data_IF_556361541190
#
_entry.id   IF_556361541190
#
_cell.length_a   1.000
_cell.length_b   1.000
_cell.length_c   1.000
_cell.angle_alpha   90.00
_cell.angle_beta   90.00
_cell.angle_gamma   90.00
#
_symmetry.space_group_name_H-M   'P 1'
#
loop_
_entity.id
_entity.type
_entity.pdbx_description
1 polymer ?
#
# COMPACT_ATOMS: atom_id res chain seq x y z
N UNK A 1 20.83 36.36 -51.75
CA UNK A 1 19.60 36.08 -53.55
C UNK A 1 20.18 34.88 -53.41
N UNK A 2 19.46 33.27 -52.90
CA UNK A 2 20.26 32.52 -53.66
C UNK A 2 18.41 31.77 -53.72
N UNK A 3 17.81 31.28 -54.45
CA UNK A 3 16.63 30.84 -54.48
C UNK A 3 16.03 28.94 -54.28
N UNK A 4 15.10 28.90 -53.82
CA UNK A 4 14.94 27.77 -53.50
C UNK A 4 13.98 27.24 -54.94
N UNK A 5 14.08 25.79 -54.94
CA UNK A 5 13.31 25.13 -56.14
C UNK A 5 12.03 24.40 -55.25
N UNK A 6 10.74 24.67 -55.66
CA UNK A 6 9.71 23.63 -55.48
C UNK A 6 9.60 22.17 -56.32
N UNK A 7 9.54 21.76 -55.40
CA UNK A 7 9.38 19.87 -56.03
C UNK A 7 7.50 19.68 -56.09
N UNK A 8 7.02 19.28 -56.97
CA UNK A 8 5.98 18.65 -57.54
C UNK A 8 5.09 17.74 -56.50
N UNK A 9 3.86 17.86 -56.74
CA UNK A 9 2.96 16.71 -56.03
C UNK A 9 2.53 15.95 -56.98
N UNK A 10 3.26 14.67 -55.92
CA UNK A 10 2.55 12.83 -56.53
C UNK A 10 1.42 12.72 -55.99
N UNK A 11 0.06 12.49 -57.19
CA UNK A 11 -1.10 12.07 -56.73
C UNK A 11 -0.72 10.66 -56.49
N UNK A 12 -1.68 10.46 -55.52
CA UNK A 12 -1.50 8.70 -54.97
C UNK A 12 -3.18 8.28 -55.37
N UNK A 13 -3.49 7.31 -56.20
CA UNK A 13 -4.66 7.40 -56.25
C UNK A 13 -5.42 6.28 -54.83
N UNK A 14 -6.78 6.49 -54.57
CA UNK A 14 -7.90 6.03 -53.85
C UNK A 14 -8.02 4.71 -53.66
N UNK A 15 -7.71 3.47 -53.23
CA UNK A 15 -8.15 1.99 -53.34
C UNK A 15 -9.70 2.20 -52.31
N UNK A 16 -10.29 1.90 -53.22
CA UNK A 16 -12.04 1.52 -52.05
C UNK A 16 -11.70 0.59 -51.12
N UNK A 17 -12.11 0.30 -50.03
CA UNK A 17 -11.82 -1.04 -49.25
C UNK A 17 -13.83 -1.46 -50.14
N UNK A 18 -13.38 -3.02 -50.42
CA UNK A 18 -14.34 -3.80 -50.27
C UNK A 18 -14.67 -4.28 -48.91
N UNK A 19 -15.96 -4.34 -48.75
CA UNK A 19 -16.56 -4.59 -47.07
C UNK A 19 -17.16 -5.79 -47.34
N UNK A 20 -16.24 -7.12 -46.84
CA UNK A 20 -16.99 -8.60 -46.48
C UNK A 20 -17.62 -8.24 -45.23
N UNK A 21 -18.61 -8.85 -45.86
CA UNK A 21 -19.55 -8.93 -44.51
C UNK A 21 -19.55 -10.04 -44.01
N UNK A 22 -18.85 -10.69 -42.85
CA UNK A 22 -18.76 -12.33 -41.84
C UNK A 22 -19.90 -11.59 -41.44
N UNK A 23 -21.07 -13.11 -41.62
CA UNK A 23 -22.18 -13.18 -40.72
C UNK A 23 -21.60 -14.33 -40.23
N UNK A 24 -21.92 -14.08 -38.52
CA UNK A 24 -21.40 -15.40 -37.40
C UNK A 24 -22.03 -14.92 -36.78
N UNK A 25 -22.64 -16.56 -36.99
CA UNK A 25 -24.11 -16.76 -36.22
C UNK A 25 -23.12 -17.28 -34.63
N UNK A 26 -23.44 -16.70 -33.58
CA UNK A 26 -22.82 -17.07 -32.40
C UNK A 26 -23.91 -17.36 -31.91
N UNK A 27 -23.60 -19.17 -31.68
CA UNK A 27 -24.75 -20.01 -30.44
C UNK A 27 -24.80 -18.97 -29.03
N UNK A 28 -25.32 -18.31 -28.55
CA UNK A 28 -25.06 -17.55 -27.44
C UNK A 28 -24.80 -18.65 -25.70
N UNK A 29 -23.32 -18.95 -25.90
CA UNK A 29 -23.01 -20.00 -24.53
C UNK A 29 -22.87 -18.47 -23.23
N UNK A 30 -23.71 -18.01 -22.29
CA UNK A 30 -23.84 -16.88 -21.88
C UNK A 30 -22.59 -18.08 -20.56
N UNK A 31 -21.81 -16.91 -20.35
CA UNK A 31 -20.58 -17.17 -19.10
C UNK A 31 -21.28 -16.98 -18.21
N UNK A 32 -21.67 -18.19 -17.32
CA UNK A 32 -21.46 -18.03 -15.83
C UNK A 32 -20.40 -17.12 -15.10
N UNK A 33 -20.85 -16.57 -14.94
CA UNK A 33 -20.31 -15.86 -13.86
C UNK A 33 -19.97 -15.69 -12.28
N UNK A 34 -18.94 -16.96 -12.32
CA UNK A 34 -18.66 -17.44 -10.76
C UNK A 34 -18.66 -16.48 -10.02
N UNK A 35 -19.66 -15.94 -9.22
CA UNK A 35 -19.01 -14.98 -8.23
C UNK A 35 -18.12 -15.54 -7.39
N UNK A 36 -17.01 -14.86 -7.31
CA UNK A 36 -15.85 -15.07 -6.67
C UNK A 36 -15.39 -14.50 -5.39
N UNK A 37 -16.52 -15.10 -4.29
CA UNK A 37 -16.33 -14.69 -3.17
C UNK A 37 -15.01 -14.41 -2.93
N UNK A 38 -14.84 -13.37 -2.13
CA UNK A 38 -13.40 -12.50 -1.50
C UNK A 38 -12.76 -13.26 -0.69
N UNK A 39 -12.17 -14.55 -0.98
CA UNK A 39 -11.21 -15.27 0.12
C UNK A 39 -10.35 -13.91 0.15
N UNK A 40 -10.18 -13.79 1.74
CA UNK A 40 -9.22 -12.70 2.16
C UNK A 40 -7.97 -13.72 2.37
N UNK A 41 -7.57 -14.73 1.89
CA UNK A 41 -6.35 -15.33 2.14
C UNK A 41 -5.30 -14.24 0.93
N UNK A 42 -4.57 -13.84 2.14
CA UNK A 42 -3.60 -13.01 1.27
C UNK A 42 -2.54 -14.33 0.83
N UNK A 43 -2.58 -14.40 -0.69
CA UNK A 43 -1.73 -15.46 -0.98
C UNK A 43 -0.54 -14.54 -1.65
N UNK A 44 0.63 -15.05 -0.50
CA UNK A 44 2.28 -14.63 -0.87
C UNK A 44 2.31 -15.69 -1.88
N UNK A 45 2.85 -14.70 -3.00
CA UNK A 45 3.63 -15.72 -4.13
C UNK A 45 4.74 -16.53 -4.03
N UNK A 46 4.78 -17.24 -4.56
CA UNK A 46 5.52 -18.53 -4.10
C UNK A 46 7.40 -18.12 -3.83
N UNK A 47 7.64 -16.77 -4.88
CA UNK A 47 8.99 -16.29 -4.42
C UNK A 47 9.50 -15.77 -3.00
N UNK A 48 7.66 -15.38 -2.41
CA UNK A 48 8.03 -14.43 -0.98
C UNK A 48 7.92 -15.79 -0.09
N UNK A 49 7.84 -16.84 0.12
CA UNK A 49 7.17 -17.61 0.90
C UNK A 49 8.22 -17.82 1.88
N UNK A 50 9.31 -18.33 1.65
CA UNK A 50 10.80 -18.40 1.90
C UNK A 50 11.01 -17.22 2.94
N UNK A 51 10.38 -16.32 2.44
CA UNK A 51 10.97 -14.60 2.90
C UNK A 51 10.02 -14.19 4.18
N UNK A 52 8.54 -14.99 3.92
CA UNK A 52 8.20 -14.65 4.38
C UNK A 52 7.93 -15.84 5.88
N UNK A 53 8.16 -16.53 6.06
CA UNK A 53 8.70 -17.58 7.11
C UNK A 53 9.95 -16.98 7.48
N UNK A 54 10.62 -16.91 6.78
CA UNK A 54 12.17 -16.14 7.53
C UNK A 54 11.45 -15.08 8.50
N UNK A 55 10.94 -14.25 7.58
CA UNK A 55 10.32 -12.96 8.80
C UNK A 55 9.63 -13.70 10.10
N UNK A 56 8.76 -14.73 9.93
CA UNK A 56 8.10 -15.09 11.05
C UNK A 56 8.57 -15.51 12.23
N UNK A 57 9.73 -16.36 11.83
CA UNK A 57 10.51 -16.92 12.79
C UNK A 57 11.01 -15.76 13.28
N UNK A 58 11.84 -14.82 12.69
CA UNK A 58 12.14 -13.71 13.29
C UNK A 58 11.33 -12.74 14.68
N UNK A 59 10.36 -12.41 13.83
CA UNK A 59 9.03 -12.23 14.62
C UNK A 59 8.91 -13.05 15.90
N UNK A 60 8.86 -13.67 15.85
CA UNK A 60 8.48 -15.26 16.97
C UNK A 60 9.36 -15.05 18.29
N UNK A 61 11.20 -14.78 17.83
CA UNK A 61 12.47 -14.74 18.13
C UNK A 61 12.29 -13.53 19.24
N UNK A 62 11.63 -12.83 18.84
CA UNK A 62 11.19 -10.99 19.54
C UNK A 62 11.09 -10.63 21.37
N UNK A 63 10.10 -12.76 21.38
CA UNK A 63 9.94 -12.88 22.77
C UNK A 63 9.55 -13.64 23.06
N UNK A 64 9.45 -14.77 24.19
CA UNK A 64 8.79 -15.98 24.66
C UNK A 64 7.24 -15.55 24.17
N UNK A 65 6.91 -14.64 24.49
CA UNK A 65 5.24 -13.94 24.81
C UNK A 65 4.56 -13.93 23.63
N UNK A 66 5.67 -14.00 22.19
CA UNK A 66 4.93 -13.55 20.96
C UNK A 66 4.62 -14.73 19.89
N UNK A 67 2.90 -14.83 20.18
CA UNK A 67 2.35 -15.98 19.59
C UNK A 67 2.94 -16.49 18.08
N UNK A 68 3.34 -17.34 17.52
CA UNK A 68 4.26 -18.01 16.42
C UNK A 68 2.87 -17.64 15.10
N UNK A 69 1.97 -17.93 15.24
CA UNK A 69 0.70 -17.60 14.62
C UNK A 69 0.42 -16.44 14.16
N UNK A 70 0.51 -15.64 15.35
CA UNK A 70 0.65 -14.08 14.60
C UNK A 70 1.47 -13.76 14.26
N UNK A 71 2.95 -13.93 14.27
CA UNK A 71 3.93 -13.66 13.84
C UNK A 71 4.27 -14.32 12.06
N UNK A 72 3.39 -15.34 12.20
CA UNK A 72 3.35 -15.65 10.89
C UNK A 72 2.33 -15.07 9.86
N UNK A 73 1.25 -14.83 10.70
CA UNK A 73 -0.27 -13.23 9.89
C UNK A 73 0.56 -12.52 9.29
N UNK A 74 1.28 -11.97 10.40
CA UNK A 74 1.74 -10.41 10.36
C UNK A 74 2.99 -10.71 9.29
N UNK A 75 4.35 -11.81 9.08
CA UNK A 75 5.06 -11.66 7.89
C UNK A 75 4.07 -11.91 6.76
N UNK A 76 3.21 -12.69 6.52
CA UNK A 76 2.49 -12.83 5.23
C UNK A 76 1.87 -11.89 4.83
N UNK A 77 1.21 -10.93 5.62
CA UNK A 77 0.21 -9.80 5.50
C UNK A 77 1.33 -8.29 5.02
N UNK A 78 2.55 -8.55 5.86
CA UNK A 78 3.33 -8.01 5.28
C UNK A 78 3.82 -7.65 3.97
N UNK A 79 4.44 -9.04 3.84
CA UNK A 79 5.00 -9.26 2.18
C UNK A 79 3.67 -9.06 1.06
N UNK A 80 2.46 -9.49 1.34
CA UNK A 80 1.39 -9.26 0.48
C UNK A 80 0.88 -8.30 0.47
N UNK A 81 0.90 -6.89 1.55
CA UNK A 81 0.83 -5.76 1.39
C UNK A 81 2.02 -4.63 0.43
N UNK A 82 3.09 -5.16 0.82
CA UNK A 82 4.40 -4.58 0.10
C UNK A 82 4.57 -5.12 -1.55
N UNK A 83 4.10 -6.48 -1.86
CA UNK A 83 3.63 -6.39 -3.09
C UNK A 83 2.72 -5.64 -3.76
N UNK A 84 1.42 -5.65 -3.30
CA UNK A 84 0.39 -4.67 -3.63
C UNK A 84 0.02 -3.26 -3.62
N UNK A 85 1.56 -2.96 -2.74
CA UNK A 85 1.66 -1.05 -3.06
C UNK A 85 2.58 -0.64 -3.80
N UNK A 86 3.67 -1.78 -4.48
CA UNK A 86 4.43 -1.88 -5.53
C UNK A 86 3.87 -1.26 -6.91
N UNK A 87 2.96 -2.23 -7.00
CA UNK A 87 1.58 -2.30 -8.24
C UNK A 87 0.62 -1.29 -7.85
N UNK A 88 0.00 -0.90 -7.10
CA UNK A 88 -0.66 0.27 -6.71
C UNK A 88 0.08 2.00 -6.65
N UNK A 89 1.70 1.82 -6.11
CA UNK A 89 2.33 3.18 -7.15
C UNK A 89 2.92 2.76 -8.19
N UNK A 90 2.86 2.02 -8.52
CA UNK A 90 3.29 1.85 -10.09
C UNK A 90 4.95 2.04 -9.49
N UNK A 91 5.23 1.72 -8.77
CA UNK A 91 7.18 1.36 -8.46
C UNK A 91 7.80 1.52 -9.57
N UNK A 92 8.96 1.82 -10.08
CA UNK A 92 9.59 2.12 -11.21
C UNK A 92 10.77 2.70 -11.25
N UNK A 93 11.76 2.65 -11.40
CA UNK A 93 13.49 2.96 -11.13
C UNK A 93 13.57 3.36 -9.48
N UNK A 94 14.60 4.62 -9.44
CA UNK A 94 14.65 4.29 -8.27
C UNK A 94 13.39 4.89 -6.65
N UNK A 95 14.03 4.91 -5.56
CA UNK A 95 12.79 5.35 -4.52
C UNK A 95 12.55 7.43 -5.29
N UNK A 96 13.99 7.52 -5.08
CA UNK A 96 13.96 9.26 -5.48
C UNK A 96 13.60 9.39 -6.94
N UNK A 97 13.65 8.78 -7.88
CA UNK A 97 12.56 9.53 -8.93
C UNK A 97 10.70 9.12 -9.07
N UNK A 98 11.07 7.54 -8.19
CA UNK A 98 9.36 7.96 -7.97
C UNK A 98 8.81 9.22 -6.87
N UNK A 99 9.74 9.72 -6.17
CA UNK A 99 9.42 11.17 -5.16
C UNK A 99 9.79 11.88 -6.15
N UNK A 100 10.08 11.87 -7.27
CA UNK A 100 10.20 13.03 -8.19
C UNK A 100 8.77 13.05 -8.71
N UNK A 101 8.48 11.80 -9.49
CA UNK A 101 6.92 11.72 -10.05
C UNK A 101 5.90 12.07 -9.47
N UNK A 102 5.71 11.64 -8.27
CA UNK A 102 4.59 12.09 -6.99
C UNK A 102 5.14 14.03 -7.23
N UNK A 103 6.02 14.47 -6.72
CA UNK A 103 6.45 15.55 -6.49
C UNK A 103 5.64 16.47 -7.60
N UNK A 104 5.79 15.86 -9.30
CA UNK A 104 5.19 16.83 -10.27
C UNK A 104 3.85 16.41 -10.75
N UNK A 105 3.13 15.56 -10.07
CA UNK A 105 1.76 15.24 -10.00
C UNK A 105 1.71 14.12 -11.16
N UNK A 106 2.89 13.53 -11.37
CA UNK A 106 2.55 12.11 -12.11
C UNK A 106 2.04 11.32 -11.51
N UNK A 107 2.57 11.08 -9.85
CA UNK A 107 1.89 9.95 -9.53
C UNK A 107 0.81 10.53 -7.72
N UNK A 108 0.06 10.10 -7.31
CA UNK A 108 -0.55 10.64 -6.66
C UNK A 108 -0.20 10.15 -4.88
N UNK A 109 0.69 9.04 -4.87
CA UNK A 109 1.30 8.60 -3.43
C UNK A 109 2.89 7.77 -4.16
N UNK A 110 3.73 7.76 -3.23
CA UNK A 110 4.75 6.53 -3.37
C UNK A 110 5.69 7.33 -2.63
N UNK A 111 5.83 8.46 -1.65
CA UNK A 111 6.91 8.85 -0.51
C UNK A 111 6.50 7.62 0.15
N UNK A 112 7.97 7.67 1.24
CA UNK A 112 8.40 6.50 2.43
C UNK A 112 7.22 6.56 3.30
N UNK A 113 7.01 7.50 4.06
CA UNK A 113 5.98 7.88 4.88
C UNK A 113 4.38 7.25 4.10
N UNK A 114 4.38 7.44 3.54
CA UNK A 114 2.78 6.76 2.51
C UNK A 114 3.03 4.85 1.95
N UNK A 115 4.24 4.93 1.99
CA UNK A 115 4.41 2.93 2.30
C UNK A 115 4.33 2.66 3.81
N UNK A 116 4.54 3.49 4.93
CA UNK A 116 4.56 2.94 6.04
C UNK A 116 3.22 3.26 6.69
N UNK A 117 2.71 4.15 6.31
CA UNK A 117 1.07 4.18 6.41
C UNK A 117 0.36 3.26 6.21
N UNK A 118 0.23 2.82 4.74
CA UNK A 118 -0.80 2.00 3.60
C UNK A 118 -0.26 0.36 4.72
N UNK A 119 1.02 0.54 5.02
CA UNK A 119 1.97 -1.26 5.58
C UNK A 119 1.35 -0.98 7.11
N UNK A 120 1.32 0.06 7.93
CA UNK A 120 0.72 0.09 8.99
C UNK A 120 -0.78 -0.23 9.33
N UNK A 121 -1.94 0.15 8.20
CA UNK A 121 -3.11 -0.14 8.54
C UNK A 121 -3.46 -1.08 7.86
N UNK A 122 -2.09 -2.18 7.05
CA UNK A 122 -3.01 -3.35 6.98
C UNK A 122 -2.59 -4.28 7.99
N UNK A 123 -1.38 -4.28 8.19
CA UNK A 123 -0.90 -5.33 10.09
C UNK A 123 -2.13 -4.32 11.13
N UNK A 124 -2.49 -3.26 11.10
CA UNK A 124 -3.30 -3.44 12.26
C UNK A 124 -5.11 -3.76 12.30
N UNK A 125 -5.01 -4.30 11.05
CA UNK A 125 -6.24 -4.96 9.84
C UNK A 125 -6.37 -6.24 11.01
N UNK A 126 -5.35 -6.81 11.38
CA UNK A 126 -5.07 -8.21 11.79
C UNK A 126 -5.01 -8.42 13.61
N UNK A 127 -4.93 -6.77 13.81
CA UNK A 127 -5.70 -7.06 15.39
C UNK A 127 -4.66 -7.53 16.48
N UNK A 128 -3.45 -7.26 16.32
CA UNK A 128 -2.75 -8.08 16.64
C UNK A 128 -2.25 -8.10 18.33
N UNK A 129 -2.54 -9.29 19.56
CA UNK A 129 -2.47 -9.65 20.88
C UNK A 129 -0.90 -9.68 21.49
N UNK A 130 -0.22 -9.76 20.90
CA UNK A 130 0.93 -10.43 21.22
C UNK A 130 2.26 -9.63 20.66
N UNK A 131 2.19 -8.67 19.69
CA UNK A 131 3.15 -8.23 18.57
C UNK A 131 2.37 -6.37 18.75
N UNK A 132 3.26 -5.25 18.84
CA UNK A 132 2.42 -3.77 18.44
C UNK A 132 3.74 -3.63 16.87
N UNK A 133 3.13 -2.14 17.05
CA UNK A 133 3.15 -1.54 15.58
C UNK A 133 3.28 -0.17 16.00
N UNK A 134 4.81 0.26 16.06
CA UNK A 134 5.24 1.64 15.78
C UNK A 134 5.39 2.31 14.54
N UNK A 135 5.71 3.75 14.49
CA UNK A 135 5.95 4.54 13.53
C UNK A 135 7.68 4.61 13.60
N UNK A 136 8.82 4.43 12.99
CA UNK A 136 9.95 4.92 13.22
C UNK A 136 10.52 5.88 11.96
N UNK A 137 11.01 6.78 12.07
CA UNK A 137 11.74 7.84 11.33
C UNK A 137 13.11 7.84 11.52
N UNK A 138 13.86 8.06 10.37
CA UNK A 138 15.47 8.48 10.42
C UNK A 138 15.57 9.48 9.62
N UNK A 139 16.02 10.50 10.37
CA UNK A 139 16.45 11.66 9.16
C UNK A 139 15.72 12.78 9.02
N UNK A 140 14.70 12.64 10.21
CA UNK A 140 13.24 13.67 9.58
C UNK A 140 13.47 14.93 9.50
N UNK A 141 12.83 15.26 8.78
CA UNK A 141 12.90 16.66 8.00
C UNK A 141 14.14 17.11 7.30
N UNK A 142 14.46 15.80 6.63
CA UNK A 142 16.08 16.00 5.80
C UNK A 142 15.25 15.36 4.00
N UNK A 143 16.53 15.77 3.04
CA UNK A 143 16.32 15.17 1.65
C UNK A 143 16.16 13.62 2.09
N UNK A 144 17.02 12.89 3.18
CA UNK A 144 17.12 11.61 3.09
C UNK A 144 16.45 11.16 4.18
N UNK A 145 15.27 11.82 4.83
CA UNK A 145 14.14 11.82 5.91
C UNK A 145 13.47 9.94 5.08
N UNK A 146 13.65 8.69 6.00
CA UNK A 146 12.94 7.57 5.95
C UNK A 146 12.19 7.07 6.82
N UNK A 147 11.25 6.69 6.74
CA UNK A 147 10.02 6.05 7.31
C UNK A 147 9.93 4.62 7.47
N UNK A 148 9.67 4.00 8.69
CA UNK A 148 9.60 2.63 8.44
C UNK A 148 8.44 2.49 9.23
N UNK A 149 8.16 0.84 9.00
CA UNK A 149 6.84 0.07 10.15
C UNK A 149 8.20 -0.73 11.39
N UNK A 150 7.72 0.09 12.68
CA UNK A 150 8.83 -1.28 13.44
C UNK A 150 7.87 -1.98 14.31
N UNK A 151 8.04 -3.34 14.90
CA UNK A 151 7.25 -4.54 15.37
C UNK A 151 7.81 -4.78 16.38
N UNK A 152 7.41 -4.70 17.23
CA UNK A 152 7.86 -4.94 18.81
C UNK A 152 7.27 -6.63 19.47
N UNK A 153 7.53 -7.14 20.41
CA UNK A 153 6.67 -7.53 21.54
C UNK A 153 5.97 -7.01 22.13
N UNK A 154 4.82 -7.23 22.40
CA UNK A 154 3.89 -5.79 23.15
C UNK A 154 4.64 -5.81 24.56
N UNK A 155 4.99 -4.82 24.65
CA UNK A 155 5.08 -3.79 26.36
C UNK A 155 6.56 -4.31 25.81
N UNK A 156 7.61 -4.32 24.69
CA UNK A 156 9.06 -3.97 24.56
C UNK A 156 9.15 -2.17 24.03
N UNK A 157 10.38 -2.04 24.48
CA UNK A 157 10.48 -1.01 23.65
C UNK A 157 10.80 -0.65 22.69
N UNK A 158 10.59 0.13 21.77
CA UNK A 158 10.80 0.51 20.67
C UNK A 158 12.48 -0.08 19.75
N UNK A 159 13.41 0.31 20.70
CA UNK A 159 15.05 -0.29 20.32
C UNK A 159 15.22 -1.93 19.54
N UNK A 160 14.20 -2.71 20.57
CA UNK A 160 13.97 -4.09 20.37
C UNK A 160 13.51 -4.48 19.62
N UNK A 161 12.88 -3.27 18.90
CA UNK A 161 11.76 -4.07 17.09
C UNK A 161 12.58 -4.10 15.91
N UNK A 162 11.75 -5.03 15.32
CA UNK A 162 11.78 -5.52 14.27
C UNK A 162 11.55 -4.30 12.94
N UNK A 163 12.41 -3.83 11.98
CA UNK A 163 12.10 -2.52 11.15
C UNK A 163 11.09 -3.37 9.94
N UNK A 164 10.18 -3.19 9.22
CA UNK A 164 9.46 -3.11 7.97
C UNK A 164 9.81 -2.45 7.16
N UNK A 165 10.25 -2.47 5.74
CA UNK A 165 10.71 -1.10 5.02
C UNK A 165 10.58 -1.63 3.31
N UNK A 166 9.91 -0.96 2.84
CA UNK A 166 10.03 -1.29 1.23
C UNK A 166 10.46 -0.47 0.10
N UNK A 167 10.10 1.20 0.75
CA UNK A 167 10.18 1.71 0.12
C UNK A 167 11.83 2.01 -0.66
N UNK A 168 12.83 1.96 -0.29
CA UNK A 168 13.89 2.24 -0.18
C UNK A 168 14.53 0.94 -1.06
N UNK A 169 13.87 -0.36 -1.12
CA UNK A 169 13.86 -1.67 -1.94
C UNK A 169 13.14 -1.79 -2.78
N UNK A 170 12.59 -0.85 -3.86
CA UNK A 170 11.83 -0.96 -4.76
C UNK A 170 10.48 -1.56 -4.53
N UNK A 171 9.74 -1.81 -3.44
CA UNK A 171 8.61 -2.15 -3.46
C UNK A 171 9.01 -4.12 -2.97
N UNK A 172 10.08 -4.29 -2.25
CA UNK A 172 10.59 -5.30 -2.06
C UNK A 172 10.66 -5.28 -0.33
N UNK A 173 10.04 -6.02 0.38
CA UNK A 173 9.77 -6.01 1.85
C UNK A 173 11.00 -6.17 2.83
N UNK A 174 11.66 -5.16 3.24
CA UNK A 174 13.30 -5.45 3.90
C UNK A 174 12.76 -6.00 5.27
N UNK A 175 13.39 -6.22 6.32
CA UNK A 175 13.65 -6.14 7.43
C UNK A 175 14.90 -6.42 8.37
N UNK A 176 14.81 -5.78 9.29
CA UNK A 176 16.13 -5.79 10.08
C UNK A 176 15.50 -5.45 11.70
N UNK A 177 16.60 -5.16 12.78
CA UNK A 177 16.32 -5.28 14.15
C UNK A 177 16.66 -3.92 13.71
N UNK A 178 15.75 -2.65 14.74
CA UNK A 178 16.11 -1.54 15.16
C UNK A 178 17.68 -1.34 15.47
N UNK A 179 18.46 -1.47 16.28
CA UNK A 179 19.59 -1.28 16.94
C UNK A 179 20.76 -2.06 15.81
N UNK A 180 20.33 -3.12 14.42
CA UNK A 180 21.61 -3.22 14.00
C UNK A 180 21.22 -2.45 12.34
N UNK A 181 20.25 -1.81 12.30
CA UNK A 181 19.99 -1.14 11.08
C UNK A 181 21.03 0.15 11.07
N UNK A 182 21.64 0.43 9.35
CA UNK A 182 22.16 1.58 9.01
C UNK A 182 21.99 2.58 9.52
N UNK A 183 20.31 2.85 8.94
CA UNK A 183 19.79 4.26 10.04
C UNK A 183 19.17 3.99 10.96
N UNK A 184 19.90 5.15 11.95
CA UNK A 184 19.17 5.41 13.43
C UNK A 184 18.02 5.54 13.16
N UNK A 185 16.90 4.87 13.80
CA UNK A 185 15.61 4.99 13.76
C UNK A 185 14.81 5.66 15.30
N UNK A 186 13.76 6.52 15.13
CA UNK A 186 13.74 6.65 16.26
C UNK A 186 12.08 6.96 16.17
N UNK A 187 11.30 6.71 17.33
CA UNK A 187 10.11 6.56 17.17
C UNK A 187 9.01 7.67 17.35
N UNK A 188 7.59 7.57 16.37
CA UNK A 188 7.48 8.79 16.50
C UNK A 188 5.69 8.46 16.69
N UNK A 189 5.68 8.61 17.63
CA UNK A 189 4.37 8.07 18.56
C UNK A 189 2.85 8.90 17.41
N UNK A 190 2.88 10.30 17.59
CA UNK A 190 2.18 10.99 17.30
C UNK A 190 1.74 11.13 15.75
N UNK A 191 2.65 10.22 15.17
CA UNK A 191 1.95 10.31 13.65
C UNK A 191 1.37 8.56 13.50
N UNK A 192 2.03 7.82 14.23
CA UNK A 192 0.99 6.62 13.98
C UNK A 192 -0.44 6.86 14.57
N UNK A 193 -0.35 7.56 15.34
CA UNK A 193 -2.02 7.85 16.26
C UNK A 193 -2.95 8.64 15.18
N UNK A 194 -2.05 9.74 14.15
CA UNK A 194 -2.61 9.96 13.27
C UNK A 194 -2.93 9.29 12.44
N UNK A 195 -2.37 8.34 12.01
CA UNK A 195 -2.90 7.75 10.86
C UNK A 195 -3.85 6.90 10.78
N UNK A 196 -3.93 6.48 12.22
CA UNK A 196 -5.03 5.74 12.89
C UNK A 196 -6.41 6.44 13.12
N UNK A 197 -6.20 7.22 13.67
CA UNK A 197 -7.51 8.86 13.61
C UNK A 197 -7.88 8.79 11.81
N UNK A 198 -6.80 9.04 11.61
CA UNK A 198 -8.08 9.69 9.65
C UNK A 198 -8.34 8.86 9.09
N UNK A 199 -7.52 7.03 9.27
CA UNK A 199 -8.53 5.74 8.93
C UNK A 199 -9.83 5.81 9.57
N UNK A 200 -9.76 5.61 10.59
CA UNK A 200 -11.04 5.38 11.42
C UNK A 200 -12.12 6.66 10.82
N UNK A 201 -11.76 7.88 10.57
CA UNK A 201 -12.76 8.83 10.19
C UNK A 201 -13.33 8.57 9.11
N UNK A 202 -12.26 7.99 7.60
CA UNK A 202 -12.96 7.49 6.88
C UNK A 202 -13.58 6.20 6.66
N UNK A 203 -13.68 5.36 7.67
CA UNK A 203 -14.68 4.21 7.98
C UNK A 203 -16.16 4.69 7.56
N UNK A 204 -16.66 3.41 6.86
CA UNK A 204 -18.06 3.45 6.38
C UNK A 204 -19.06 3.31 7.90
N UNK A 205 -18.59 2.77 8.73
CA UNK A 205 -19.10 2.85 10.29
C UNK A 205 -19.26 4.08 10.77
N UNK A 206 -17.80 4.71 10.82
CA UNK A 206 -17.75 6.44 11.64
C UNK A 206 -18.69 7.18 10.60
N UNK A 207 -19.17 7.16 9.25
CA UNK A 207 -19.84 7.89 8.71
C UNK A 207 -21.86 7.75 8.96
N UNK A 208 -21.76 5.95 9.58
CA UNK A 208 -22.83 5.80 10.10
C UNK A 208 -23.40 6.48 11.22
N UNK A 209 -22.14 6.79 12.03
CA UNK A 209 -22.27 6.95 13.72
C UNK A 209 -22.65 8.91 13.80
N UNK A 210 -21.77 9.49 12.62
CA UNK A 210 -22.11 11.02 12.28
C UNK A 210 -23.46 11.27 11.71
N UNK A 211 -23.60 10.11 11.06
CA UNK A 211 -25.09 10.25 10.32
C UNK A 211 -26.87 10.18 11.65
N UNK A 212 -25.80 9.05 12.57
CA UNK A 212 -26.88 8.75 13.08
C UNK A 212 -27.25 10.08 14.49
N UNK A 213 -26.07 10.39 14.91
CA UNK A 213 -25.89 11.78 15.76
C UNK A 213 -26.72 12.64 15.32
N UNK A 214 -26.46 13.83 13.97
CA UNK A 214 -27.46 14.74 13.25
C UNK A 214 -28.72 14.62 13.43
N UNK A 215 -29.29 13.20 13.08
CA UNK A 215 -30.73 12.91 12.87
C UNK A 215 -31.03 12.99 14.45
N UNK A 216 -30.55 12.44 15.28
CA UNK A 216 -30.83 12.61 16.84
C UNK A 216 -31.33 13.88 17.23
N UNK A 217 -29.65 14.50 16.68
CA UNK A 217 -29.59 15.94 17.24
C UNK A 217 -31.13 17.19 16.38
N UNK A 218 -31.19 16.50 15.26
CA UNK A 218 -32.26 17.44 14.65
C UNK A 218 -33.67 17.12 15.18
N UNK A 219 -34.01 16.14 15.60
CA UNK A 219 -35.30 15.69 16.09
C UNK A 219 -35.47 16.25 17.55
N UNK A 220 -34.53 16.49 18.21
CA UNK A 220 -34.96 17.10 19.49
C UNK A 220 -35.02 18.91 19.60
N UNK A 221 -34.84 19.10 17.98
CA UNK A 221 -34.45 20.64 17.75
C UNK A 221 -36.47 20.75 17.08
N UNK A 222 -37.08 19.93 16.41
CA UNK A 222 -38.39 19.50 16.11
C UNK A 222 -39.30 19.65 17.54
N UNK A 223 -38.86 18.82 18.32
CA UNK A 223 -40.33 18.48 19.17
C UNK A 223 -40.08 19.32 20.10
N UNK A 224 -39.56 20.73 20.43
CA UNK A 224 -40.15 21.70 21.38
C UNK A 224 -40.81 22.99 20.88
N UNK A 225 -41.78 22.78 19.78
CA UNK A 225 -43.19 23.58 20.14
C UNK A 225 -44.40 23.61 20.17
#
# INVERSE_FOLDING_TARGET
MIALPRCAASCIPAMRPLAVVFIILSAGVAPVIAEQEPSSSFEVAKNDFAKAQALATQLAALSLKVDPKEAKAVAECAHAAARRLRSQYHMFGTPIFNNFLVYHGFRKRGYCYQWTEDLLLALDALKLKTLELHWGEAYAGTWRENNCLVITAKGQPFERGMILEAWRHFGHLRWNLVLSDEDRYFENTKWAARVRTRAASKSPAANHHVAFQKSVIASEKTGNH
#
